data_IF_126344464886
#
_entry.id   IF_126344464886
#
_cell.length_a   1.000
_cell.length_b   1.000
_cell.length_c   1.000
_cell.angle_alpha   90.00
_cell.angle_beta   90.00
_cell.angle_gamma   90.00
#
_symmetry.space_group_name_H-M   'P 1'
#
loop_
_entity.id
_entity.type
_entity.pdbx_description
1 polymer ?
#
# COMPACT_ATOMS: atom_id res chain seq x y z
N UNK A 1 -23.08 5.45 10.12
CA UNK A 1 -21.77 5.06 9.80
C UNK A 1 -20.89 6.30 9.14
N UNK A 2 -20.00 7.22 10.20
CA UNK A 2 -19.17 8.20 9.60
C UNK A 2 -18.10 7.92 8.93
N UNK A 3 -18.23 9.41 8.21
CA UNK A 3 -16.91 8.94 7.17
C UNK A 3 -15.18 8.83 8.23
N UNK A 4 -15.69 9.20 9.31
CA UNK A 4 -14.13 8.64 10.07
C UNK A 4 -13.91 6.80 10.53
N UNK A 5 -14.99 6.93 10.17
CA UNK A 5 -15.16 5.18 10.55
C UNK A 5 -15.02 4.27 9.65
N UNK A 6 -15.02 5.08 8.20
CA UNK A 6 -14.65 4.36 7.05
C UNK A 6 -13.95 4.50 6.82
N UNK A 7 -12.32 5.56 6.71
CA UNK A 7 -11.56 6.39 6.74
C UNK A 7 -10.63 4.91 7.71
N UNK A 8 -10.75 4.97 8.73
CA UNK A 8 -10.57 3.87 10.03
C UNK A 8 -10.46 2.52 9.52
N UNK A 9 -11.49 2.21 8.97
CA UNK A 9 -11.48 1.00 8.56
C UNK A 9 -10.42 0.66 7.36
N UNK A 10 -10.40 1.66 6.14
CA UNK A 10 -9.63 1.41 5.02
C UNK A 10 -8.50 1.07 5.34
N UNK A 11 -8.06 2.38 6.51
CA UNK A 11 -6.51 2.24 7.28
C UNK A 11 -6.35 0.73 7.67
N UNK A 12 -6.79 0.70 8.42
CA UNK A 12 -6.53 -0.87 9.15
C UNK A 12 -6.77 -2.04 7.93
N UNK A 13 -7.80 -2.21 6.36
CA UNK A 13 -7.68 -2.52 5.90
C UNK A 13 -5.80 -2.76 5.09
N UNK A 14 -5.71 -1.92 4.62
CA UNK A 14 -4.27 -1.54 3.72
C UNK A 14 -3.01 -1.86 4.93
N UNK A 15 -3.44 -1.74 6.06
CA UNK A 15 -2.12 -2.13 7.43
C UNK A 15 -1.96 -3.86 6.92
N UNK A 16 -3.17 -4.48 6.97
CA UNK A 16 -3.37 -5.79 6.91
C UNK A 16 -3.16 -6.49 5.50
N UNK A 17 -3.14 -5.65 4.90
CA UNK A 17 -3.06 -6.04 3.47
C UNK A 17 -1.79 -5.97 3.08
N UNK A 18 -0.72 -4.93 3.39
CA UNK A 18 0.62 -4.66 3.24
C UNK A 18 1.29 -5.78 4.05
N UNK A 19 1.03 -6.08 5.59
CA UNK A 19 1.82 -7.41 6.04
C UNK A 19 1.60 -8.45 5.36
N UNK A 20 0.51 -8.85 4.74
CA UNK A 20 -0.05 -9.82 4.07
C UNK A 20 1.05 -10.04 2.69
N UNK A 21 1.48 -8.71 1.73
CA UNK A 21 1.89 -8.43 1.08
C UNK A 21 3.80 -8.75 1.19
N UNK A 22 4.08 -8.17 1.44
CA UNK A 22 5.77 -8.56 2.57
C UNK A 22 5.57 -10.07 2.91
N UNK A 23 4.60 -10.37 3.45
CA UNK A 23 4.90 -12.00 3.97
C UNK A 23 4.50 -13.09 2.47
N UNK A 24 4.37 -12.42 1.61
CA UNK A 24 3.84 -13.77 0.41
C UNK A 24 5.36 -13.09 -0.73
N UNK A 25 5.46 -12.01 -1.17
CA UNK A 25 6.98 -11.13 -1.24
C UNK A 25 7.95 -11.88 -0.98
N UNK A 26 8.44 -12.69 0.60
CA UNK A 26 9.97 -13.30 0.54
C UNK A 26 9.55 -14.63 0.08
N UNK A 27 8.65 -15.12 -0.21
CA UNK A 27 8.41 -16.49 -0.79
C UNK A 27 8.61 -16.83 -2.78
N UNK A 28 8.35 -15.82 -3.39
CA UNK A 28 8.37 -15.24 -4.73
C UNK A 28 9.50 -14.93 -5.38
N UNK A 29 9.24 -15.03 -6.51
CA UNK A 29 10.49 -14.64 -7.46
C UNK A 29 10.21 -13.00 -7.14
N UNK A 30 11.34 -12.39 -7.58
CA UNK A 30 11.41 -11.02 -8.11
C UNK A 30 10.59 -10.18 -8.25
N UNK A 31 10.15 -10.74 -9.27
CA UNK A 31 9.43 -10.20 -10.33
C UNK A 31 7.96 -10.11 -10.48
N UNK A 32 7.59 -11.30 -9.58
CA UNK A 32 6.02 -11.81 -9.10
C UNK A 32 6.24 -10.88 -7.93
N UNK A 33 6.94 -10.81 -6.92
CA UNK A 33 6.93 -9.81 -5.41
C UNK A 33 6.59 -8.39 -6.18
N UNK A 34 7.70 -7.92 -7.02
CA UNK A 34 7.12 -6.33 -7.87
C UNK A 34 5.80 -6.57 -7.92
N UNK A 35 5.51 -7.04 -8.71
CA UNK A 35 3.67 -7.14 -9.58
C UNK A 35 3.27 -7.24 -8.06
N UNK A 36 3.04 -7.99 -7.24
CA UNK A 36 2.41 -7.72 -5.66
C UNK A 36 2.20 -6.25 -5.23
N UNK A 37 3.42 -5.79 -4.70
CA UNK A 37 4.17 -4.32 -4.61
C UNK A 37 3.28 -3.27 -5.24
N UNK A 38 3.46 -3.49 -6.40
CA UNK A 38 2.58 -2.75 -7.58
C UNK A 38 1.32 -2.52 -7.26
N UNK A 39 0.68 -3.43 -7.31
CA UNK A 39 -0.89 -3.82 -7.29
C UNK A 39 -1.72 -3.26 -5.94
N UNK A 40 -0.83 -3.43 -4.91
CA UNK A 40 -0.92 -2.80 -3.34
C UNK A 40 -0.50 -1.18 -3.22
N UNK A 41 0.31 -0.86 -4.29
CA UNK A 41 0.67 0.47 -4.49
C UNK A 41 -0.52 0.82 -5.40
N UNK A 42 -0.83 0.64 -6.39
CA UNK A 42 -1.94 1.09 -6.79
C UNK A 42 -3.51 1.65 -6.37
N UNK A 43 -4.20 -0.40 -5.41
CA UNK A 43 -4.78 0.14 -4.57
C UNK A 43 -4.93 1.14 -3.60
N UNK A 44 -3.62 1.67 -3.15
CA UNK A 44 -3.59 2.26 -2.00
C UNK A 44 -4.13 3.76 -2.84
N UNK A 45 -3.24 4.20 -4.42
CA UNK A 45 -3.86 5.54 -4.80
C UNK A 45 -5.18 5.59 -4.77
N UNK A 46 -6.35 4.40 -5.26
CA UNK A 46 -7.25 4.39 -5.92
C UNK A 46 -8.14 4.33 -4.44
N UNK A 47 -7.55 4.14 -3.30
CA UNK A 47 -8.62 4.60 -2.43
C UNK A 47 -8.62 5.46 -1.41
N UNK A 48 -7.16 6.31 -1.93
CA UNK A 48 -6.74 7.96 -1.62
C UNK A 48 -7.56 8.88 -2.65
N UNK A 49 -7.80 8.48 -3.90
CA UNK A 49 -8.49 9.13 -4.93
C UNK A 49 -9.95 8.91 -4.98
N UNK A 50 -10.25 8.08 -3.96
CA UNK A 50 -12.00 7.86 -3.75
C UNK A 50 -12.37 8.63 -2.16
N UNK A 51 -11.66 9.14 -1.76
CA UNK A 51 -11.26 9.94 -0.60
C UNK A 51 -11.32 8.66 0.44
N UNK A 52 -11.32 7.32 0.34
CA UNK A 52 -11.55 6.45 1.30
C UNK A 52 -11.00 6.42 2.45
N UNK A 53 -9.46 6.89 2.20
CA UNK A 53 -8.19 7.70 3.53
C UNK A 53 -7.68 8.61 2.82
N UNK A 54 -7.14 9.29 4.06
CA UNK A 54 -6.15 10.76 3.47
C UNK A 54 -4.69 10.21 2.99
N UNK A 55 -4.27 10.64 2.40
CA UNK A 55 -3.19 10.79 1.35
C UNK A 55 -1.45 10.39 2.59
N UNK A 56 -1.68 11.61 3.58
CA UNK A 56 -0.98 11.62 4.24
C UNK A 56 -0.80 10.43 5.66
N UNK A 57 -2.18 9.71 5.72
CA UNK A 57 -2.52 8.68 6.16
C UNK A 57 -1.69 7.12 5.43
N UNK A 58 -2.22 7.20 4.35
CA UNK A 58 -1.32 6.09 3.68
C UNK A 58 -0.28 6.06 3.68
N UNK A 59 0.46 7.62 3.25
CA UNK A 59 2.33 7.54 3.43
C UNK A 59 2.72 7.00 4.65
N UNK A 60 2.17 7.50 5.83
CA UNK A 60 2.18 6.76 7.11
C UNK A 60 2.40 5.35 7.25
N UNK A 61 1.09 4.66 6.75
CA UNK A 61 1.03 3.48 6.78
C UNK A 61 2.34 2.76 5.97
N UNK A 62 2.57 3.16 4.38
CA UNK A 62 3.82 2.44 4.18
C UNK A 62 4.80 2.74 4.64
N UNK A 63 5.37 3.65 5.39
CA UNK A 63 6.53 4.01 6.18
C UNK A 63 6.21 2.92 6.94
N UNK A 64 5.41 2.95 7.97
CA UNK A 64 5.37 2.00 9.15
C UNK A 64 5.41 0.42 8.11
N UNK A 65 4.92 0.31 7.12
CA UNK A 65 4.97 -1.44 6.56
C UNK A 65 6.08 -1.27 6.35
N UNK A 66 6.91 -0.27 6.00
CA UNK A 66 8.31 -0.42 5.18
C UNK A 66 9.73 -0.57 6.89
N UNK A 67 9.12 -0.31 7.60
CA UNK A 67 9.78 -0.15 8.94
C UNK A 67 10.02 -1.13 9.39
N UNK A 68 8.65 -2.40 9.07
CA UNK A 68 8.62 -3.68 9.32
C UNK A 68 8.98 -4.67 8.50
N UNK A 69 9.04 -3.78 7.17
CA UNK A 69 9.15 -5.40 6.21
C UNK A 69 10.19 -4.29 4.94
N UNK A 70 11.71 -4.15 4.94
CA UNK A 70 12.47 -3.36 4.50
C UNK A 70 12.28 -3.76 2.79
N UNK A 71 11.89 -5.04 2.68
CA UNK A 71 11.88 -5.27 0.92
C UNK A 71 10.71 -4.64 -0.10
N UNK A 72 9.31 -4.01 1.19
CA UNK A 72 8.51 -3.39 0.29
C UNK A 72 9.28 -1.67 0.18
N UNK A 73 8.74 -1.10 -0.80
CA UNK A 73 9.10 0.41 -0.76
C UNK A 73 8.71 0.88 0.20
N UNK A 74 9.77 2.21 0.76
CA UNK A 74 9.33 3.22 0.97
C UNK A 74 8.87 4.23 0.57
N UNK A 75 7.31 4.53 1.03
CA UNK A 75 6.27 5.69 0.47
C UNK A 75 7.06 6.90 0.54
N UNK A 76 7.79 7.41 -0.91
CA UNK A 76 8.23 8.72 -0.85
C UNK A 76 7.29 9.41 -2.07
N UNK A 77 5.92 9.20 -1.30
CA UNK A 77 4.54 10.00 -2.20
C UNK A 77 4.54 8.80 -3.42
N UNK A 78 3.26 7.85 -3.33
CA UNK A 78 2.63 6.65 -4.12
C UNK A 78 2.66 7.40 -5.69
N UNK A 79 3.87 7.38 -6.09
CA UNK A 79 3.99 7.41 -7.71
C UNK A 79 3.43 6.25 -7.95
N UNK A 80 3.02 6.01 -9.11
CA UNK A 80 2.85 5.17 -10.38
C UNK A 80 4.10 4.32 -10.29
N UNK A 81 4.31 3.13 -10.35
CA UNK A 81 5.57 2.71 -10.85
C UNK A 81 5.58 2.39 -12.27
N UNK A 82 6.05 3.35 -13.50
CA UNK A 82 6.38 3.40 -14.34
C UNK A 82 5.64 2.51 -15.27
N UNK A 83 6.03 1.04 -14.92
CA UNK A 83 5.54 -0.53 -15.84
C UNK A 83 4.46 -0.61 -15.91
N UNK A 84 3.72 0.43 -15.57
CA UNK A 84 1.94 0.45 -15.75
C UNK A 84 0.85 1.62 -16.46
N UNK A 85 2.08 2.16 -16.69
CA UNK A 85 1.62 4.02 -17.70
C UNK A 85 1.89 3.37 -19.13
N UNK A 86 2.08 2.18 -19.36
CA UNK A 86 2.09 1.34 -20.84
C UNK A 86 1.08 0.86 -21.21
#
# INVERSE_FOLDING_TARGET
>A
MTEDVRSNRTARLLVARLDAVARIATQLRHAEAERLVELASIATMRAVALELIRAEKADEIWRDAHVRHPQLPQATRLELPQRLAA
#
